data_IF_811283368014
#
_entry.id   IF_811283368014
#
_cell.length_a   1.000
_cell.length_b   1.000
_cell.length_c   1.000
_cell.angle_alpha   90.00
_cell.angle_beta   90.00
_cell.angle_gamma   90.00
#
_symmetry.space_group_name_H-M   'P 1'
#
loop_
_entity.id
_entity.type
_entity.pdbx_description
1 polymer ?
#
# COMPACT_ATOMS: atom_id res chain seq x y z
N UNK A 1 26.61 -55.17 19.39
CA UNK A 1 26.05 -54.73 18.46
C UNK A 1 25.60 -52.92 18.74
N UNK A 2 26.34 -52.33 17.60
CA UNK A 2 26.87 -50.18 17.88
C UNK A 2 26.26 -49.45 18.85
N UNK A 3 27.07 -48.70 19.46
CA UNK A 3 26.49 -47.28 20.16
C UNK A 3 26.44 -46.16 18.87
N UNK A 4 25.46 -45.03 19.49
CA UNK A 4 24.93 -44.49 18.18
C UNK A 4 24.74 -43.53 18.81
N UNK A 5 25.38 -42.72 19.96
CA UNK A 5 25.39 -41.16 20.57
C UNK A 5 25.86 -40.19 19.30
N UNK A 6 24.43 -39.55 19.21
CA UNK A 6 24.74 -38.38 18.52
C UNK A 6 24.67 -37.46 19.20
N UNK A 7 25.67 -36.33 19.12
CA UNK A 7 26.56 -35.30 19.77
C UNK A 7 25.26 -33.85 19.58
N UNK A 8 25.04 -32.76 20.37
CA UNK A 8 24.60 -31.36 19.86
C UNK A 8 26.09 -30.87 19.08
N UNK A 9 25.69 -30.42 17.80
CA UNK A 9 26.36 -29.34 17.15
C UNK A 9 25.76 -28.08 17.87
N UNK A 10 27.26 -27.56 18.80
CA UNK A 10 27.76 -26.69 19.35
C UNK A 10 28.78 -26.24 18.56
N UNK A 11 28.70 -25.43 17.44
CA UNK A 11 30.02 -24.58 16.85
C UNK A 11 29.98 -22.82 16.98
N UNK A 12 30.86 -22.82 17.84
CA UNK A 12 31.46 -21.58 18.14
C UNK A 12 32.91 -20.90 17.47
N UNK A 13 32.46 -20.04 17.23
CA UNK A 13 33.49 -19.27 17.28
C UNK A 13 33.57 -17.57 17.01
N UNK A 14 33.54 -16.87 16.89
CA UNK A 14 34.65 -15.78 17.11
C UNK A 14 33.46 -14.30 17.04
N UNK A 15 33.68 -13.03 17.70
CA UNK A 15 33.88 -12.01 17.05
C UNK A 15 32.90 -10.89 17.86
N UNK A 16 33.17 -9.98 18.30
CA UNK A 16 32.91 -8.53 18.98
C UNK A 16 31.64 -8.77 19.98
N UNK A 17 31.67 -8.12 21.06
CA UNK A 17 30.55 -8.12 22.23
C UNK A 17 29.61 -6.97 21.90
N UNK A 18 28.58 -7.22 21.09
CA UNK A 18 27.79 -6.22 20.86
C UNK A 18 26.08 -7.13 20.83
N UNK A 19 25.25 -6.50 21.84
CA UNK A 19 24.46 -6.51 22.46
C UNK A 19 23.38 -8.13 21.57
N UNK A 20 23.10 -9.29 21.90
CA UNK A 20 22.61 -10.42 21.43
C UNK A 20 21.03 -9.78 20.75
N UNK A 21 20.82 -9.65 19.56
CA UNK A 21 20.45 -9.09 18.93
C UNK A 21 19.14 -10.19 18.76
N UNK A 22 17.81 -9.54 19.22
CA UNK A 22 17.05 -10.87 19.42
C UNK A 22 16.31 -11.55 18.02
N UNK A 23 16.56 -12.66 17.87
CA UNK A 23 16.43 -12.78 16.42
C UNK A 23 15.00 -12.82 16.01
N UNK A 24 14.10 -12.14 15.08
CA UNK A 24 12.71 -11.73 15.17
C UNK A 24 12.29 -12.66 14.12
N UNK A 25 11.11 -13.49 14.25
CA UNK A 25 10.34 -14.34 13.42
C UNK A 25 9.87 -13.59 12.45
N UNK A 26 10.00 -13.04 11.03
CA UNK A 26 9.02 -12.58 10.57
C UNK A 26 7.57 -13.00 10.01
N UNK A 27 7.67 -14.56 9.76
CA UNK A 27 6.70 -15.34 10.04
C UNK A 27 5.45 -14.79 11.22
N UNK A 28 5.87 -15.35 12.20
CA UNK A 28 4.67 -15.16 13.73
C UNK A 28 4.99 -14.21 14.67
N UNK A 29 6.02 -13.24 14.60
CA UNK A 29 6.31 -12.01 15.03
C UNK A 29 6.97 -12.63 16.80
N UNK A 30 7.63 -13.84 16.55
CA UNK A 30 8.36 -14.61 17.80
C UNK A 30 9.51 -14.03 17.93
N UNK A 31 10.00 -14.43 18.96
CA UNK A 31 11.40 -14.02 19.32
C UNK A 31 12.05 -15.03 18.99
N UNK A 32 13.38 -15.39 19.18
CA UNK A 32 14.45 -16.45 19.24
C UNK A 32 14.91 -17.19 18.05
N UNK A 33 13.28 -17.55 17.11
CA UNK A 33 13.96 -18.55 15.71
C UNK A 33 13.02 -17.65 14.93
N UNK A 34 14.85 -18.13 13.60
CA UNK A 34 14.14 -17.61 12.18
C UNK A 34 12.75 -17.69 11.53
N UNK A 35 12.48 -17.33 10.18
CA UNK A 35 11.37 -17.25 10.01
C UNK A 35 11.21 -18.76 8.96
N UNK A 36 12.45 -19.30 8.44
CA UNK A 36 12.99 -20.87 8.16
C UNK A 36 12.61 -22.05 9.19
N UNK A 37 12.70 -21.32 10.47
CA UNK A 37 12.73 -22.61 11.44
C UNK A 37 11.27 -22.63 12.25
N UNK A 38 10.65 -21.57 11.42
CA UNK A 38 8.56 -21.39 12.60
C UNK A 38 7.93 -22.56 12.13
N UNK A 39 7.54 -23.13 13.09
CA UNK A 39 6.72 -23.99 13.11
C UNK A 39 5.08 -23.91 12.60
N UNK A 40 4.89 -22.26 12.62
CA UNK A 40 3.58 -21.83 12.51
C UNK A 40 3.10 -21.35 10.85
N UNK A 41 2.04 -21.77 10.27
CA UNK A 41 1.81 -21.89 8.60
C UNK A 41 2.84 -20.11 8.10
N UNK A 42 2.58 -20.81 6.95
CA UNK A 42 3.25 -18.98 5.90
C UNK A 42 2.62 -17.74 6.38
N UNK A 43 2.98 -17.17 7.26
CA UNK A 43 2.26 -15.22 7.42
C UNK A 43 1.53 -15.32 5.83
N UNK A 44 0.07 -14.78 5.88
CA UNK A 44 -0.50 -14.49 4.54
C UNK A 44 -0.32 -12.81 4.04
N UNK A 45 0.52 -12.92 2.87
CA UNK A 45 1.07 -11.56 2.27
C UNK A 45 0.03 -10.42 2.57
N UNK A 46 -0.32 -10.06 3.46
CA UNK A 46 -1.62 -8.54 4.10
C UNK A 46 -0.76 -7.74 3.79
N UNK A 47 -1.26 -6.29 4.01
CA UNK A 47 -0.91 -5.05 3.88
C UNK A 47 0.24 -4.77 5.43
N UNK A 48 -0.33 -5.58 6.47
CA UNK A 48 1.21 -5.48 7.18
C UNK A 48 2.28 -5.87 7.06
N UNK A 49 2.55 -7.41 6.38
CA UNK A 49 3.68 -7.88 5.73
C UNK A 49 4.34 -7.09 4.84
N UNK A 50 3.66 -6.20 4.08
CA UNK A 50 4.34 -5.23 2.98
C UNK A 50 4.72 -3.78 3.57
N UNK A 51 4.31 -3.71 4.57
CA UNK A 51 4.66 -2.73 5.45
C UNK A 51 5.99 -3.05 6.02
N UNK A 52 5.80 -3.99 6.56
CA UNK A 52 7.11 -4.94 7.23
C UNK A 52 8.62 -4.73 6.05
N UNK A 53 8.50 -5.37 5.03
CA UNK A 53 9.26 -5.50 3.96
C UNK A 53 9.54 -4.11 3.33
N UNK A 54 8.85 -2.92 3.15
CA UNK A 54 8.86 -1.82 3.12
C UNK A 54 10.06 -1.15 4.25
N UNK A 55 9.88 -1.67 5.27
CA UNK A 55 10.03 -0.21 6.27
C UNK A 55 11.79 -0.95 6.26
N UNK A 56 12.28 -2.29 6.13
CA UNK A 56 13.40 -3.32 6.05
C UNK A 56 14.15 -2.70 4.68
N UNK A 57 13.45 -2.52 3.42
CA UNK A 57 13.82 -1.98 2.39
C UNK A 57 14.76 -0.67 2.36
N UNK A 58 13.67 0.43 3.14
CA UNK A 58 13.85 1.83 3.32
C UNK A 58 15.54 2.02 4.46
N UNK A 59 15.19 1.21 5.16
CA UNK A 59 16.48 0.98 6.54
C UNK A 59 17.73 0.19 5.53
N UNK A 60 17.49 -0.68 4.63
CA UNK A 60 18.70 -1.04 3.94
C UNK A 60 19.25 0.38 2.95
N UNK A 61 18.18 0.72 2.35
CA UNK A 61 18.57 2.28 1.75
C UNK A 61 19.22 3.13 2.46
N UNK A 62 18.94 3.33 3.29
CA UNK A 62 19.46 4.03 4.39
C UNK A 62 20.97 3.88 5.42
N UNK A 63 21.74 2.92 4.86
CA UNK A 63 22.88 2.40 4.67
C UNK A 63 22.60 1.42 6.09
N UNK A 64 21.71 1.07 7.10
CA UNK A 64 21.78 0.38 8.17
C UNK A 64 21.67 -1.32 7.90
N UNK A 65 22.72 -2.06 8.34
CA UNK A 65 23.24 -3.31 8.17
C UNK A 65 22.17 -4.62 8.49
N UNK A 66 21.81 -4.83 7.68
CA UNK A 66 20.60 -6.06 7.79
C UNK A 66 21.29 -7.62 8.87
N UNK A 67 20.29 -7.73 9.46
CA UNK A 67 20.66 -9.29 9.75
C UNK A 67 19.75 -9.95 8.92
N UNK A 68 20.36 -11.60 9.00
CA UNK A 68 20.31 -12.81 7.88
C UNK A 68 18.71 -12.86 8.10
N UNK A 69 18.33 -12.96 8.87
CA UNK A 69 16.64 -13.10 8.91
C UNK A 69 15.67 -12.10 8.32
N UNK A 70 16.34 -10.72 8.00
CA UNK A 70 16.06 -9.76 7.58
C UNK A 70 16.21 -9.63 5.83
N UNK A 71 17.00 -10.17 6.28
CA UNK A 71 17.78 -10.27 4.35
C UNK A 71 17.35 -11.12 3.76
N UNK A 72 16.63 -12.64 4.71
CA UNK A 72 15.99 -13.43 4.46
C UNK A 72 14.60 -13.08 3.82
N UNK A 73 13.83 -12.75 4.45
CA UNK A 73 12.48 -11.86 5.02
C UNK A 73 12.66 -10.74 3.35
N UNK A 74 13.23 -10.20 3.56
CA UNK A 74 13.30 -9.67 1.79
C UNK A 74 13.56 -10.74 0.28
N UNK A 75 14.24 -11.69 0.52
CA UNK A 75 14.30 -12.25 -0.72
C UNK A 75 12.72 -12.79 -1.00
N UNK A 76 12.35 -12.63 -2.25
CA UNK A 76 10.92 -13.10 -2.51
C UNK A 76 10.84 -14.30 -2.37
N UNK A 77 9.85 -14.88 -1.91
CA UNK A 77 9.32 -16.42 -1.62
C UNK A 77 9.40 -17.48 -3.15
N UNK A 78 9.59 -16.57 -4.14
CA UNK A 78 8.60 -16.91 -5.30
C UNK A 78 9.03 -18.65 -5.74
N UNK A 79 8.25 -19.48 -5.68
CA UNK A 79 8.13 -20.93 -6.48
C UNK A 79 8.47 -22.46 -5.50
N UNK A 80 8.07 -22.20 -4.64
CA UNK A 80 7.00 -23.21 -4.22
C UNK A 80 6.02 -23.22 -3.72
N UNK A 81 4.95 -23.92 -4.38
CA UNK A 81 3.43 -24.24 -4.55
C UNK A 81 2.84 -24.20 -2.95
N UNK A 82 2.90 -23.72 -2.50
CA UNK A 82 1.93 -24.13 -0.98
C UNK A 82 0.73 -24.30 -1.29
N UNK A 83 0.70 -25.95 -1.69
CA UNK A 83 -0.16 -27.06 -1.73
C UNK A 83 -1.17 -27.14 -0.68
N UNK A 84 -1.76 -26.09 -0.17
CA UNK A 84 -2.55 -25.93 1.18
C UNK A 84 -3.91 -25.51 1.28
N UNK A 85 -4.49 -26.04 -0.62
CA UNK A 85 -5.98 -25.78 -0.32
C UNK A 85 -6.68 -27.04 -0.21
N UNK A 86 -6.02 -28.14 0.19
CA UNK A 86 -6.81 -29.42 0.24
C UNK A 86 -7.06 -29.64 1.69
N UNK A 87 -8.41 -28.95 2.34
CA UNK A 87 -9.13 -29.61 3.58
C UNK A 87 -9.90 -28.32 4.18
N UNK A 88 -11.49 -29.23 3.87
CA UNK A 88 -12.73 -28.15 4.22
C UNK A 88 -13.55 -27.39 3.40
N UNK A 89 -13.45 -27.75 2.31
CA UNK A 89 -14.99 -26.87 1.60
C UNK A 89 -15.56 -28.30 1.06
N UNK A 90 -16.67 -28.57 1.66
CA UNK A 90 -17.73 -30.01 1.91
C UNK A 90 -18.79 -28.87 2.00
N UNK A 91 -18.97 -28.22 0.53
CA UNK A 91 -20.37 -27.29 0.57
C UNK A 91 -20.32 -27.22 -1.13
N UNK A 92 -21.37 -27.97 -1.53
CA UNK A 92 -22.10 -27.52 -2.93
C UNK A 92 -21.86 -27.32 -4.39
N UNK A 93 -21.84 -28.62 -5.19
CA UNK A 93 -21.27 -28.53 -6.39
C UNK A 93 -22.35 -28.14 -7.53
N UNK A 94 -23.23 -27.14 -7.37
CA UNK A 94 -24.07 -26.82 -8.41
C UNK A 94 -24.07 -25.69 -9.08
N UNK A 95 -22.68 -24.65 -8.54
CA UNK A 95 -22.10 -23.36 -9.33
C UNK A 95 -21.04 -23.84 -9.96
N UNK A 96 -21.03 -24.67 -11.03
CA UNK A 96 -19.68 -24.83 -11.79
C UNK A 96 -20.49 -24.47 -12.87
N UNK A 97 -19.20 -23.99 -13.79
CA UNK A 97 -19.28 -23.35 -15.67
C UNK A 97 -19.77 -21.73 -15.37
N UNK A 98 -19.85 -20.92 -15.50
CA UNK A 98 -18.24 -20.92 -16.35
C UNK A 98 -17.96 -19.33 -16.33
N UNK A 99 -16.38 -18.85 -16.33
CA UNK A 99 -15.28 -17.39 -15.90
C UNK A 99 -14.22 -17.18 -14.87
N UNK A 100 -13.53 -18.43 -14.61
CA UNK A 100 -12.51 -18.03 -13.36
C UNK A 100 -11.10 -17.74 -14.52
N UNK A 101 -11.26 -18.44 -15.60
CA UNK A 101 -10.06 -18.36 -16.48
C UNK A 101 -9.57 -17.33 -17.37
N UNK A 102 -10.22 -16.02 -17.20
CA UNK A 102 -10.23 -14.84 -17.95
C UNK A 102 -9.51 -13.66 -17.32
N UNK A 103 -8.59 -13.96 -16.17
CA UNK A 103 -7.97 -13.21 -15.53
C UNK A 103 -6.97 -13.12 -14.72
N UNK A 104 -6.32 -14.67 -15.53
CA UNK A 104 -4.38 -15.03 -14.79
C UNK A 104 -3.72 -14.65 -15.94
N UNK A 105 -4.27 -14.94 -17.45
CA UNK A 105 -3.26 -14.75 -18.89
C UNK A 105 -2.37 -13.49 -18.83
N UNK A 106 -3.17 -12.41 -18.22
CA UNK A 106 -2.31 -11.00 -18.53
C UNK A 106 -0.90 -11.02 -17.69
N UNK A 107 -0.88 -11.82 -16.66
CA UNK A 107 0.46 -11.70 -15.62
C UNK A 107 1.16 -12.54 -16.30
N UNK A 108 1.54 -13.46 -16.84
CA UNK A 108 2.15 -14.61 -17.80
C UNK A 108 3.00 -13.71 -19.15
N UNK A 109 1.84 -12.66 -19.60
CA UNK A 109 2.56 -12.21 -20.59
C UNK A 109 3.14 -10.84 -20.59
N UNK A 110 2.24 -10.07 -19.43
CA UNK A 110 3.81 -9.43 -18.71
C UNK A 110 5.19 -9.64 -18.57
N UNK A 111 5.41 -10.38 -17.52
CA UNK A 111 6.43 -11.40 -17.11
C UNK A 111 7.07 -11.62 -18.14
N UNK A 112 6.77 -12.32 -19.09
CA UNK A 112 7.13 -13.11 -20.35
C UNK A 112 8.12 -11.52 -21.23
N UNK A 113 7.05 -10.88 -21.68
CA UNK A 113 7.62 -9.66 -22.55
C UNK A 113 8.75 -8.94 -21.75
N UNK A 114 8.85 -9.00 -20.16
CA UNK A 114 9.80 -8.14 -19.25
C UNK A 114 11.03 -8.98 -19.36
N UNK A 115 10.88 -10.46 -19.17
CA UNK A 115 12.21 -11.31 -19.77
C UNK A 115 12.52 -11.76 -21.06
N UNK A 116 11.74 -10.87 -21.74
CA UNK A 116 11.80 -11.50 -23.20
C UNK A 116 12.94 -9.67 -23.54
N UNK A 117 12.72 -8.61 -23.10
CA UNK A 117 12.94 -7.50 -22.82
C UNK A 117 14.44 -7.46 -22.53
N UNK A 118 14.70 -7.94 -20.70
CA UNK A 118 15.81 -8.30 -20.62
C UNK A 118 16.66 -8.92 -21.34
N UNK A 119 16.06 -9.78 -22.22
CA UNK A 119 17.15 -10.68 -23.08
C UNK A 119 17.83 -9.84 -23.82
N UNK A 120 16.94 -9.60 -24.51
CA UNK A 120 16.89 -8.99 -25.94
C UNK A 120 18.36 -7.61 -25.68
N UNK A 121 17.57 -6.87 -24.40
CA UNK A 121 18.35 -5.65 -23.42
C UNK A 121 20.24 -6.45 -23.28
N UNK A 122 20.23 -7.85 -23.22
CA UNK A 122 21.28 -8.33 -23.05
C UNK A 122 22.34 -9.26 -24.48
N UNK A 123 21.53 -9.11 -25.37
CA UNK A 123 21.68 -10.05 -26.43
C UNK A 123 22.32 -8.69 -26.96
N UNK A 124 21.68 -7.75 -26.80
CA UNK A 124 22.18 -6.26 -27.74
C UNK A 124 23.45 -5.96 -26.99
N UNK A 125 23.41 -5.58 -25.95
CA UNK A 125 24.89 -5.27 -25.25
C UNK A 125 25.63 -6.09 -24.98
N UNK A 126 25.67 -7.59 -25.28
CA UNK A 126 26.15 -8.68 -25.89
C UNK A 126 26.74 -8.72 -27.11
N UNK A 127 26.12 -8.59 -28.04
CA UNK A 127 26.96 -8.48 -29.42
C UNK A 127 27.14 -6.97 -29.75
N UNK A 128 26.72 -6.13 -29.20
CA UNK A 128 27.63 -4.95 -29.13
C UNK A 128 29.10 -5.12 -28.58
N UNK A 129 29.27 -5.42 -27.40
CA UNK A 129 30.13 -5.37 -26.58
C UNK A 129 31.49 -6.36 -27.11
N UNK A 130 31.22 -7.33 -27.86
CA UNK A 130 31.50 -8.12 -28.80
C UNK A 130 32.37 -7.50 -30.08
N UNK A 131 31.62 -6.35 -30.69
CA UNK A 131 32.30 -5.76 -31.47
C UNK A 131 32.80 -4.58 -31.15
N UNK A 132 32.61 -3.45 -30.04
CA UNK A 132 33.14 -2.81 -29.01
C UNK A 132 34.30 -2.81 -28.78
N UNK A 133 35.27 -3.91 -28.42
CA UNK A 133 36.35 -4.36 -27.87
C UNK A 133 37.52 -3.59 -28.98
N UNK A 134 37.05 -3.05 -29.97
CA UNK A 134 38.31 -2.69 -30.34
C UNK A 134 38.81 -1.44 -31.00
N UNK A 135 37.26 -0.26 -30.40
CA UNK A 135 37.92 1.30 -30.44
C UNK A 135 37.38 2.05 -29.47
N UNK A 136 38.10 2.48 -28.64
CA UNK A 136 38.42 3.38 -27.47
C UNK A 136 36.94 4.42 -28.22
N UNK A 137 37.15 5.29 -29.34
CA UNK A 137 35.94 6.84 -29.37
C UNK A 137 34.47 6.19 -29.52
N UNK A 138 33.90 4.96 -29.44
CA UNK A 138 32.51 4.39 -29.72
C UNK A 138 32.20 4.74 -28.57
N UNK A 139 32.95 4.49 -26.81
CA UNK A 139 32.43 4.65 -26.00
C UNK A 139 32.38 6.22 -25.66
N UNK A 140 32.60 7.16 -26.07
CA UNK A 140 32.48 8.67 -25.43
C UNK A 140 31.38 9.23 -25.96
N UNK A 141 30.94 8.80 -27.37
CA UNK A 141 29.80 9.09 -27.77
C UNK A 141 28.62 8.20 -27.34
N UNK A 142 28.51 7.22 -26.97
CA UNK A 142 27.71 6.47 -26.10
C UNK A 142 27.57 7.09 -24.88
N UNK A 143 28.16 7.03 -23.93
CA UNK A 143 28.51 7.92 -22.88
C UNK A 143 27.55 9.03 -22.97
N UNK A 144 27.97 9.85 -24.07
CA UNK A 144 27.86 11.31 -24.07
C UNK A 144 26.30 11.59 -24.70
N UNK A 145 25.40 9.93 -25.10
CA UNK A 145 24.24 10.21 -25.73
C UNK A 145 23.49 9.90 -24.37
N UNK A 146 24.22 8.92 -23.38
CA UNK A 146 23.16 8.63 -22.11
C UNK A 146 23.19 9.55 -21.13
N UNK A 147 24.75 10.55 -21.22
CA UNK A 147 23.90 11.74 -20.30
C UNK A 147 23.35 12.61 -20.64
N UNK A 148 22.96 13.08 -21.75
CA UNK A 148 22.01 14.06 -22.78
C UNK A 148 21.01 13.33 -22.42
N UNK A 149 20.26 11.88 -22.60
CA UNK A 149 18.99 11.51 -21.75
C UNK A 149 19.28 11.92 -20.90
N UNK A 150 19.64 11.54 -19.86
CA UNK A 150 19.72 10.94 -18.36
C UNK A 150 19.31 12.92 -18.37
N UNK A 151 20.07 14.00 -18.47
CA UNK A 151 19.58 15.09 -18.49
C UNK A 151 18.15 15.33 -18.96
N UNK A 152 17.85 15.45 -19.77
CA UNK A 152 16.05 14.93 -20.77
C UNK A 152 15.16 14.98 -19.39
N UNK A 153 15.22 13.48 -18.93
CA UNK A 153 14.84 12.82 -17.92
C UNK A 153 14.63 13.67 -16.46
N UNK A 154 16.03 13.88 -16.03
CA UNK A 154 16.06 14.88 -14.96
C UNK A 154 15.04 15.97 -14.72
N UNK A 155 15.10 16.75 -16.14
CA UNK A 155 14.23 18.07 -16.56
C UNK A 155 12.84 17.76 -16.47
N UNK A 156 12.11 16.07 -17.36
CA UNK A 156 11.00 16.08 -16.76
C UNK A 156 11.02 15.92 -15.53
N UNK A 157 11.32 15.17 -14.86
CA UNK A 157 11.10 14.53 -13.43
C UNK A 157 10.84 15.81 -12.61
N UNK A 158 11.97 17.30 -12.51
CA UNK A 158 11.46 18.51 -12.26
C UNK A 158 10.67 19.12 -12.18
N UNK A 159 10.29 19.08 -13.35
CA UNK A 159 8.65 19.51 -13.65
C UNK A 159 7.30 19.22 -13.49
N UNK A 160 7.29 17.64 -13.26
CA UNK A 160 6.40 16.96 -13.14
C UNK A 160 6.20 16.86 -11.24
N UNK A 161 7.36 17.27 -10.88
CA UNK A 161 7.35 17.32 -9.42
C UNK A 161 6.97 18.91 -8.98
N UNK A 162 7.15 19.49 -9.42
CA UNK A 162 6.37 21.42 -9.43
C UNK A 162 4.75 21.17 -9.93
N UNK A 163 4.55 20.29 -10.84
CA UNK A 163 2.99 20.51 -10.97
C UNK A 163 2.05 19.57 -9.76
N UNK A 164 3.41 18.53 -9.84
CA UNK A 164 2.45 17.58 -8.22
C UNK A 164 2.37 18.70 -7.06
N UNK A 165 3.36 19.85 -6.76
CA UNK A 165 3.60 20.77 -5.27
C UNK A 165 2.33 21.43 -5.78
N UNK A 166 1.85 22.09 -7.05
CA UNK A 166 1.22 22.78 -7.53
C UNK A 166 -0.26 22.30 -7.65
N UNK A 167 -0.46 20.72 -7.61
CA UNK A 167 -1.84 20.12 -7.34
C UNK A 167 -2.26 19.99 -5.66
N UNK A 168 -1.16 19.61 -4.98
CA UNK A 168 -1.18 19.55 -3.68
C UNK A 168 -1.90 20.74 -3.21
N UNK A 169 -1.03 21.75 -3.32
CA UNK A 169 -1.18 23.44 -2.87
C UNK A 169 -3.06 23.50 -3.15
N UNK A 170 -3.16 23.46 -4.49
CA UNK A 170 -4.78 23.68 -4.91
C UNK A 170 -5.53 22.53 -4.37
N UNK A 171 -5.48 21.60 -3.97
CA UNK A 171 -6.14 20.31 -2.92
C UNK A 171 -6.48 20.92 -1.92
N UNK A 172 -5.26 21.12 -0.74
CA UNK A 172 -5.35 21.72 0.14
C UNK A 172 -6.40 22.80 0.10
N UNK A 173 -5.78 24.06 -0.42
CA UNK A 173 -7.08 25.15 -0.79
C UNK A 173 -8.59 24.58 -1.01
N UNK A 174 -8.83 23.81 -1.89
CA UNK A 174 -10.04 23.70 -1.91
C UNK A 174 -10.80 23.07 -0.82
N UNK A 175 -10.21 21.89 0.13
CA UNK A 175 -10.45 21.17 1.21
C UNK A 175 -10.99 22.79 2.53
N UNK A 176 -10.43 23.42 2.47
CA UNK A 176 -9.84 25.08 3.44
C UNK A 176 -11.12 25.27 2.93
N UNK A 177 -11.65 25.32 1.73
CA UNK A 177 -13.16 26.33 1.09
C UNK A 177 -14.01 25.33 1.62
N UNK A 178 -14.17 24.02 1.44
CA UNK A 178 -15.18 23.29 1.90
C UNK A 178 -15.72 23.31 3.30
N UNK A 179 -14.32 23.29 4.35
CA UNK A 179 -14.71 22.75 5.56
C UNK A 179 -15.42 24.49 5.93
N UNK A 180 -14.83 25.45 5.48
CA UNK A 180 -15.27 26.72 5.43
C UNK A 180 -16.81 27.21 5.09
N UNK A 181 -17.19 26.30 4.06
CA UNK A 181 -18.76 26.09 3.65
C UNK A 181 -19.54 25.52 4.57
N UNK A 182 -18.84 24.34 4.62
CA UNK A 182 -19.50 23.08 6.06
C UNK A 182 -19.81 24.38 7.51
N UNK A 183 -18.79 24.74 7.75
CA UNK A 183 -19.18 25.66 8.87
C UNK A 183 -20.22 26.94 9.00
N UNK A 184 -20.15 27.71 7.94
CA UNK A 184 -21.33 28.44 7.90
C UNK A 184 -22.81 27.89 7.02
N UNK A 185 -22.81 26.59 6.70
CA UNK A 185 -24.34 25.83 6.55
C UNK A 185 -24.28 25.42 8.05
N UNK A 186 -23.82 24.89 9.09
CA UNK A 186 -23.92 24.62 10.01
C UNK A 186 -24.77 25.92 10.92
N UNK A 187 -24.34 26.70 10.25
CA UNK A 187 -24.19 28.20 11.35
C UNK A 187 -25.46 28.67 10.88
N UNK A 188 -26.24 28.60 9.49
CA UNK A 188 -27.70 28.80 9.23
C UNK A 188 -28.66 28.07 9.48
N UNK A 189 -28.44 26.95 9.28
CA UNK A 189 -29.21 26.04 10.46
C UNK A 189 -29.54 25.96 12.23
N UNK A 190 -28.40 26.81 12.82
CA UNK A 190 -29.04 26.72 14.05
C UNK A 190 -29.93 28.00 14.36
N UNK A 191 -29.28 29.12 13.67
CA UNK A 191 -29.96 30.10 13.54
C UNK A 191 -31.44 29.85 12.86
N UNK A 192 -31.96 29.23 11.80
CA UNK A 192 -33.12 28.55 11.44
C UNK A 192 -34.11 28.03 12.62
N UNK A 193 -33.10 27.02 13.43
CA UNK A 193 -34.44 26.34 13.91
C UNK A 193 -34.33 27.23 15.52
N UNK A 194 -33.61 28.35 15.82
CA UNK A 194 -33.67 29.40 16.83
C UNK A 194 -35.06 30.41 16.03
N UNK A 195 -35.14 30.38 15.07
CA UNK A 195 -36.25 31.27 14.99
C UNK A 195 -37.47 31.08 14.73
N UNK A 196 -37.17 29.35 14.23
CA UNK A 196 -39.08 28.86 14.11
C UNK A 196 -39.54 28.57 15.92
N UNK A 197 -38.39 28.80 16.81
CA UNK A 197 -38.69 28.45 18.28
C UNK A 197 -39.38 30.27 18.49
N UNK A 198 -39.00 31.12 18.09
CA UNK A 198 -39.54 32.37 18.25
C UNK A 198 -41.02 33.03 18.26
N UNK A 199 -40.81 32.26 16.87
CA UNK A 199 -42.38 32.87 16.26
C UNK A 199 -43.66 31.50 17.14
N UNK A 200 -43.48 30.36 17.75
CA UNK A 200 -44.50 29.95 18.50
C UNK A 200 -44.80 30.81 19.42
N UNK A 201 -44.12 31.76 20.27
CA UNK A 201 -44.92 32.13 21.46
C UNK A 201 -45.60 33.93 21.02
N UNK A 202 -45.66 34.34 19.34
CA UNK A 202 -46.45 35.62 19.48
C UNK A 202 -47.73 35.20 18.39
N UNK A 203 -48.42 34.48 19.17
CA UNK A 203 -50.13 34.72 18.50
C UNK A 203 -50.80 35.15 19.50
N UNK A 204 -51.02 36.32 19.03
CA UNK A 204 -52.38 37.11 19.90
C UNK A 204 -54.08 36.45 20.10
N UNK A 205 -54.26 36.34 21.22
CA UNK A 205 -55.49 35.72 21.17
C UNK A 205 -56.12 36.61 21.20
N UNK A 206 -57.05 36.84 20.08
CA UNK A 206 -58.41 37.75 19.86
C UNK A 206 -59.57 37.45 21.07
N UNK A 207 -59.60 38.49 21.86
CA UNK A 207 -60.38 37.98 23.31
C UNK A 207 -62.07 38.10 22.56
N UNK A 208 -62.55 37.13 22.71
CA UNK A 208 -63.98 37.68 22.39
C UNK A 208 -64.94 37.68 23.30
N UNK A 209 -65.46 39.03 23.14
CA UNK A 209 -66.04 39.55 23.89
C UNK A 209 -67.70 39.41 23.86
N UNK A 210 -68.17 38.62 25.15
CA UNK A 210 -69.53 38.27 25.13
C UNK A 210 -70.50 39.39 25.30
N UNK A 211 -71.63 39.47 24.22
CA UNK A 211 -72.77 40.34 24.60
C UNK A 211 -73.95 39.59 24.35
N UNK A 212 -74.69 39.09 25.79
CA UNK A 212 -75.79 38.72 26.00
C UNK A 212 -77.07 38.94 25.38
N UNK A 213 -77.92 38.00 24.59
CA UNK A 213 -79.40 38.34 23.97
C UNK A 213 -80.25 38.50 25.78
N UNK A 214 -81.49 38.14 25.43
CA UNK A 214 -82.92 38.23 24.42
C UNK A 214 -83.54 38.95 24.11
N UNK A 215 -84.57 38.63 23.67
CA UNK A 215 -86.19 38.74 23.45
C UNK A 215 -87.15 38.56 22.04
N UNK A 216 -88.04 37.09 22.23
CA UNK A 216 -88.98 36.88 21.45
C UNK A 216 -90.04 38.52 21.11
N UNK A 217 -90.67 38.73 19.84
CA UNK A 217 -91.70 38.93 20.22
C UNK A 217 -92.33 38.26 18.82
N UNK A 218 -93.54 37.42 18.31
CA UNK A 218 -94.13 36.98 17.55
C UNK A 218 -95.45 37.60 17.23
N UNK A 219 -95.52 38.34 15.79
CA UNK A 219 -97.48 38.49 15.26
C UNK A 219 -96.52 38.86 13.63
#
# INVERSE_FOLDING_TARGET
>A
MSTGSSRPFVSGSGGTSGKQRVIVCYNCKGESHMSKQCTKPERKRDAEWFKDKVLLVQAQANGQVLQEEELDFLADPGTVESSSNQTVITTNTAYQADDLDAYDSDCDELNSAKVFLMANLSHYYSDTLAENLTLPAFQDDLILSMIEQLKTQVVTCTKINQDNKHVNNLLTAKLERYKSKERVLNELKHDEKASTSSEHYNTPKLGRSGILGPRHVTS
#
